data_IF_209896206959
#
_entry.id   IF_209896206959
#
_cell.length_a   1.000
_cell.length_b   1.000
_cell.length_c   1.000
_cell.angle_alpha   90.00
_cell.angle_beta   90.00
_cell.angle_gamma   90.00
#
_symmetry.space_group_name_H-M   'P 1'
#
loop_
_entity.id
_entity.type
_entity.pdbx_description
1 polymer ?
#
# COMPACT_ATOMS: atom_id res chain seq x y z
N UNK A 1 -5.43 -1.17 13.28
CA UNK A 1 -6.29 -0.22 13.65
C UNK A 1 -5.03 1.01 13.10
N UNK A 2 -4.38 1.02 13.53
CA UNK A 2 -2.73 2.05 12.71
C UNK A 2 -2.66 2.68 11.44
N UNK A 3 -2.85 1.94 10.61
CA UNK A 3 -2.33 2.15 8.80
C UNK A 3 -4.11 2.64 8.72
N UNK A 4 -5.06 2.29 9.36
CA UNK A 4 -6.15 3.39 8.50
C UNK A 4 -6.40 4.87 9.13
N UNK A 5 -6.41 4.59 10.29
CA UNK A 5 -5.75 6.08 11.11
C UNK A 5 -5.03 7.02 9.88
N UNK A 6 -3.83 5.83 9.79
CA UNK A 6 -2.54 7.52 9.10
C UNK A 6 -3.07 7.29 7.73
N UNK A 7 -3.75 6.55 7.08
CA UNK A 7 -4.12 6.79 5.50
C UNK A 7 -5.41 7.62 6.04
N UNK A 8 -6.10 7.78 6.92
CA UNK A 8 -7.39 8.96 6.67
C UNK A 8 -6.81 10.42 7.10
N UNK A 9 -5.83 10.06 7.80
CA UNK A 9 -5.05 11.33 7.92
C UNK A 9 -4.12 11.98 6.67
N UNK A 10 -3.57 11.06 6.27
CA UNK A 10 -2.85 11.15 4.68
C UNK A 10 -3.80 11.28 3.78
N UNK A 11 -5.12 11.50 3.46
CA UNK A 11 -6.37 11.32 2.87
C UNK A 11 -6.82 13.30 2.87
N UNK A 12 -6.36 13.63 4.27
CA UNK A 12 -7.15 14.77 5.24
C UNK A 12 -5.57 15.85 4.64
N UNK A 13 -4.63 15.28 4.53
CA UNK A 13 -3.30 15.82 4.36
C UNK A 13 -3.18 16.58 2.63
N UNK A 14 -3.10 15.62 1.69
CA UNK A 14 -3.39 15.28 0.40
C UNK A 14 -5.11 15.99 0.03
N UNK A 15 -5.67 15.87 0.25
CA UNK A 15 -6.89 17.16 0.20
C UNK A 15 -6.36 18.63 0.56
N UNK A 16 -5.72 19.05 1.63
CA UNK A 16 -5.71 20.37 1.92
C UNK A 16 -4.54 20.79 1.02
N UNK A 17 -3.12 19.79 0.57
CA UNK A 17 -2.23 20.64 0.07
C UNK A 17 -2.97 20.36 -1.32
N UNK A 18 -3.55 19.82 -1.74
CA UNK A 18 -4.20 19.98 -3.27
C UNK A 18 -4.91 21.13 -3.49
N UNK A 19 -5.72 21.42 -2.62
CA UNK A 19 -6.51 22.61 -2.64
C UNK A 19 -5.43 23.94 -2.58
N UNK A 20 -4.39 23.68 -1.50
CA UNK A 20 -3.28 24.89 -1.61
C UNK A 20 -2.74 24.91 -3.29
N UNK A 21 -2.00 23.69 -3.71
CA UNK A 21 -1.61 24.34 -4.98
C UNK A 21 -2.76 24.93 -5.84
N UNK A 22 -4.27 24.40 -5.82
CA UNK A 22 -5.17 25.30 -7.03
C UNK A 22 -5.16 26.67 -6.31
N UNK A 23 -5.35 26.84 -5.34
CA UNK A 23 -5.58 28.59 -4.64
C UNK A 23 -4.23 29.24 -5.02
N UNK A 24 -2.79 28.77 -4.82
CA UNK A 24 -1.50 28.99 -5.20
C UNK A 24 -1.84 29.70 -6.79
N UNK A 25 -2.73 28.73 -7.74
CA UNK A 25 -2.39 28.95 -9.10
C UNK A 25 -3.86 29.17 -9.36
N UNK A 26 -4.43 30.06 -8.82
CA UNK A 26 -5.64 30.70 -9.14
C UNK A 26 -6.65 30.06 -9.92
N UNK A 27 -6.90 28.52 -9.23
CA UNK A 27 -7.57 27.47 -10.06
C UNK A 27 -7.31 27.13 -11.46
N UNK A 28 -6.33 27.63 -11.72
CA UNK A 28 -5.59 27.13 -13.21
C UNK A 28 -5.29 25.73 -13.43
N UNK A 29 -5.81 24.91 -14.19
CA UNK A 29 -4.62 23.57 -14.57
C UNK A 29 -3.87 23.80 -15.49
N UNK A 30 -2.56 23.18 -15.13
CA UNK A 30 -1.80 23.73 -16.27
C UNK A 30 -1.10 21.97 -16.45
N UNK A 31 -2.13 20.99 -16.17
CA UNK A 31 -1.95 19.54 -16.71
C UNK A 31 -2.40 19.50 -18.05
N UNK A 32 -2.41 17.89 -19.10
CA UNK A 32 -2.82 18.12 -20.02
C UNK A 32 -3.82 18.34 -20.46
N UNK A 33 -4.33 19.28 -21.45
CA UNK A 33 -5.49 19.42 -22.35
C UNK A 33 -5.46 18.99 -23.71
N UNK A 34 -6.68 18.43 -24.30
CA UNK A 34 -7.05 19.03 -25.93
C UNK A 34 -6.94 20.19 -26.43
N UNK A 35 -6.25 19.99 -27.34
CA UNK A 35 -5.94 21.27 -28.37
C UNK A 35 -4.82 22.06 -27.65
N UNK A 36 -3.65 21.59 -26.47
CA UNK A 36 -2.50 22.38 -26.13
C UNK A 36 -1.74 22.64 -27.47
N UNK A 37 -0.56 23.64 -27.36
CA UNK A 37 0.75 23.52 -28.10
C UNK A 37 1.42 22.32 -27.89
N UNK A 38 2.09 22.00 -29.28
CA UNK A 38 2.97 20.94 -29.11
C UNK A 38 4.07 21.16 -28.05
N UNK A 39 4.25 19.75 -27.73
CA UNK A 39 5.47 19.78 -26.30
C UNK A 39 4.72 20.32 -24.64
N UNK A 40 3.82 20.72 -24.97
CA UNK A 40 3.08 21.63 -23.69
C UNK A 40 2.56 20.52 -22.65
N UNK A 41 1.93 19.53 -22.68
CA UNK A 41 1.22 18.51 -22.74
C UNK A 41 2.09 17.27 -21.89
N UNK A 42 3.37 17.68 -22.54
CA UNK A 42 4.43 16.67 -21.94
C UNK A 42 5.93 17.29 -21.36
N UNK A 43 5.25 18.51 -20.84
CA UNK A 43 6.10 19.80 -19.85
C UNK A 43 6.28 18.96 -18.22
N UNK A 44 7.38 19.39 -18.09
CA UNK A 44 7.25 18.94 -16.14
C UNK A 44 5.76 19.40 -15.77
N UNK A 45 6.10 20.84 -15.62
CA UNK A 45 4.79 20.90 -14.71
C UNK A 45 3.31 20.30 -15.08
N UNK A 46 3.55 20.17 -16.53
CA UNK A 46 2.05 19.48 -16.70
C UNK A 46 2.12 17.91 -15.91
N UNK A 47 2.94 17.50 -16.44
CA UNK A 47 3.34 15.70 -16.17
C UNK A 47 3.06 15.46 -14.48
N UNK A 48 3.93 16.98 -13.45
CA UNK A 48 3.84 17.01 -12.27
C UNK A 48 2.35 16.91 -11.78
N UNK A 49 1.52 17.78 -12.94
CA UNK A 49 0.12 17.79 -12.09
C UNK A 49 -0.84 16.40 -12.51
N UNK A 50 -0.59 15.84 -13.88
CA UNK A 50 -0.81 14.68 -14.23
C UNK A 50 -0.95 13.89 -13.09
N UNK A 51 0.44 13.05 -12.52
CA UNK A 51 0.73 12.46 -11.97
C UNK A 51 -0.15 12.88 -10.28
N UNK A 52 0.07 14.06 -9.61
CA UNK A 52 -0.51 14.61 -8.22
C UNK A 52 -1.65 14.09 -8.88
N UNK A 53 -2.52 14.63 -9.42
CA UNK A 53 -3.80 14.28 -9.31
C UNK A 53 -5.23 13.04 -9.62
N UNK A 54 -3.53 12.21 -10.32
CA UNK A 54 -4.10 10.81 -10.50
C UNK A 54 -3.94 10.10 -9.05
N UNK A 55 -2.59 10.28 -8.19
CA UNK A 55 -2.67 9.40 -7.29
C UNK A 55 -3.21 10.16 -6.16
N UNK A 56 -3.69 11.28 -6.01
CA UNK A 56 -4.95 11.83 -5.34
C UNK A 56 -6.20 11.23 -5.23
N UNK A 57 -7.04 10.82 -6.49
CA UNK A 57 -8.12 10.14 -7.12
C UNK A 57 -7.91 9.06 -6.54
N UNK A 58 -6.96 8.26 -6.98
CA UNK A 58 -6.52 6.84 -6.92
C UNK A 58 -6.72 6.40 -4.93
N UNK A 59 -5.87 7.58 -4.49
CA UNK A 59 -5.66 7.38 -2.49
C UNK A 59 -7.31 7.86 -2.29
N UNK A 60 -8.31 9.26 -2.49
CA UNK A 60 -9.21 9.39 -1.85
C UNK A 60 -10.75 7.75 -2.37
N UNK A 61 -10.18 6.90 -3.45
CA UNK A 61 -10.65 6.15 -3.65
C UNK A 61 -10.54 4.99 -2.56
N UNK A 62 -9.28 5.00 -1.80
CA UNK A 62 -9.15 3.86 -0.95
C UNK A 62 -10.14 3.62 0.23
N UNK A 63 -10.46 4.54 1.02
CA UNK A 63 -11.06 4.55 2.17
C UNK A 63 -12.35 4.27 1.80
N UNK A 64 -13.02 4.67 0.32
CA UNK A 64 -14.60 4.80 -0.26
C UNK A 64 -14.24 2.79 -0.54
N UNK A 65 -13.62 2.46 -0.93
CA UNK A 65 -13.20 0.82 -1.18
C UNK A 65 -13.33 -0.39 -0.34
N UNK A 66 -12.54 0.86 0.62
CA UNK A 66 -12.52 0.06 2.10
C UNK A 66 -13.83 -0.33 2.86
N UNK A 67 -14.48 0.70 3.26
CA UNK A 67 -16.06 0.77 3.34
C UNK A 67 -17.10 -0.73 2.71
N UNK A 68 -16.62 -0.29 1.06
CA UNK A 68 -17.73 -1.44 0.33
C UNK A 68 -16.72 -2.76 0.60
N UNK A 69 -16.02 -3.20 1.15
CA UNK A 69 -15.56 -3.95 1.30
C UNK A 69 -16.05 -5.07 1.58
N UNK A 70 -15.91 -6.55 1.07
CA UNK A 70 -16.33 -7.80 1.15
C UNK A 70 -16.39 -8.49 2.74
N UNK A 71 -16.96 -9.42 3.24
CA UNK A 71 -16.32 -10.45 4.65
C UNK A 71 -15.34 -10.81 4.06
N UNK A 72 -14.53 -10.62 5.49
CA UNK A 72 -13.58 -11.61 5.70
C UNK A 72 -13.32 -13.48 5.37
N UNK A 73 -14.42 -13.74 5.50
CA UNK A 73 -14.91 -15.34 4.73
C UNK A 73 -14.84 -15.51 3.30
N UNK A 74 -15.47 -14.10 2.91
CA UNK A 74 -15.93 -14.41 1.15
C UNK A 74 -15.37 -14.34 0.10
N UNK A 75 -15.66 -15.54 -0.67
CA UNK A 75 -14.90 -16.17 -2.02
C UNK A 75 -14.02 -14.81 -2.39
N UNK A 76 -14.96 -13.41 -2.40
CA UNK A 76 -14.47 -12.18 -3.46
C UNK A 76 -13.37 -11.45 -2.76
N UNK A 77 -13.09 -11.77 -1.83
CA UNK A 77 -11.96 -11.15 -0.88
C UNK A 77 -10.45 -10.97 -1.30
N UNK A 78 -10.30 -11.97 -2.28
CA UNK A 78 -8.82 -12.06 -3.04
C UNK A 78 -9.10 -11.07 -3.73
N UNK A 79 -10.11 -11.09 -4.66
CA UNK A 79 -10.31 -9.75 -5.76
C UNK A 79 -10.27 -8.55 -5.34
N UNK A 80 -11.22 -8.29 -4.48
CA UNK A 80 -10.90 -7.07 -3.66
C UNK A 80 -9.43 -6.57 -3.17
N UNK A 81 -8.98 -7.78 -2.12
CA UNK A 81 -7.34 -7.14 -1.84
C UNK A 81 -6.18 -6.95 -3.16
N UNK A 82 -6.47 -7.49 -4.32
CA UNK A 82 -5.24 -7.26 -5.41
C UNK A 82 -5.77 -6.00 -5.86
N UNK A 83 -6.91 -5.90 -5.95
CA UNK A 83 -7.64 -4.32 -6.60
C UNK A 83 -7.09 -3.32 -5.30
N UNK A 84 -6.93 -3.42 -4.17
CA UNK A 84 -6.70 -2.80 -2.97
C UNK A 84 -4.98 -2.73 -3.01
N UNK A 85 -4.31 -3.97 -3.38
CA UNK A 85 -3.02 -3.19 -3.30
C UNK A 85 -2.59 -2.48 -4.53
N UNK A 86 -3.16 -3.10 -5.68
CA UNK A 86 -2.41 -2.79 -7.02
C UNK A 86 -2.80 -0.67 -6.86
N UNK A 87 -4.15 -0.23 -6.48
CA UNK A 87 -4.29 1.16 -6.51
C UNK A 87 -3.80 1.58 -5.32
N UNK A 88 -3.42 0.64 -4.17
CA UNK A 88 -2.45 1.50 -3.08
C UNK A 88 -1.20 1.59 -3.28
N UNK A 89 -0.33 0.56 -3.92
CA UNK A 89 0.93 1.25 -4.48
C UNK A 89 1.29 1.99 -5.42
N UNK A 90 -0.20 2.09 -7.06
CA UNK A 90 0.39 2.92 -7.97
C UNK A 90 -0.17 4.21 -7.25
N UNK A 91 -1.01 4.41 -5.78
CA UNK A 91 -0.93 5.90 -5.68
C UNK A 91 0.33 6.32 -4.65
N UNK A 92 1.13 5.67 -4.18
CA UNK A 92 2.45 5.54 -3.97
C UNK A 92 3.62 5.79 -4.87
N UNK A 93 3.67 5.18 -5.92
CA UNK A 93 4.30 5.61 -6.88
C UNK A 93 4.00 6.65 -7.79
N UNK A 94 3.01 7.42 -7.94
CA UNK A 94 2.88 8.04 -8.21
C UNK A 94 2.71 9.54 -7.99
N UNK A 95 2.68 9.47 -6.44
CA UNK A 95 2.51 10.33 -5.45
C UNK A 95 4.74 10.53 -5.66
N UNK A 96 4.95 9.32 -5.26
CA UNK A 96 6.56 9.75 -5.80
C UNK A 96 7.04 10.76 -6.66
N UNK A 97 6.57 9.92 -7.68
CA UNK A 97 7.17 10.62 -9.53
C UNK A 97 6.84 12.33 -9.35
N UNK A 98 5.70 12.15 -8.48
CA UNK A 98 5.24 13.95 -8.72
C UNK A 98 6.11 14.95 -7.99
N UNK A 99 6.17 13.78 -6.40
CA UNK A 99 7.26 14.72 -5.55
C UNK A 99 9.11 14.72 -6.07
N UNK A 100 9.34 13.68 -6.91
CA UNK A 100 10.47 14.36 -7.65
C UNK A 100 10.72 15.05 -8.50
N UNK A 101 9.52 14.81 -9.81
CA UNK A 101 9.69 16.26 -10.59
C UNK A 101 9.51 17.44 -9.90
N UNK A 102 9.01 17.37 -8.48
CA UNK A 102 9.05 18.94 -8.36
C UNK A 102 10.35 19.44 -7.24
N UNK A 103 11.21 18.00 -6.86
CA UNK A 103 12.30 18.68 -6.43
C UNK A 103 13.51 18.61 -7.56
N UNK A 104 13.45 17.97 -8.81
CA UNK A 104 14.09 18.13 -9.73
C UNK A 104 14.76 19.31 -10.48
N UNK A 105 12.75 20.04 -10.42
CA UNK A 105 12.74 20.61 -11.51
C UNK A 105 12.08 21.73 -11.68
N UNK A 106 11.53 22.16 -10.23
CA UNK A 106 11.17 23.49 -9.90
C UNK A 106 12.34 24.13 -8.76
N UNK A 107 13.11 24.32 -9.50
CA UNK A 107 14.10 25.16 -8.86
C UNK A 107 14.05 26.55 -8.28
N UNK A 108 13.13 26.89 -8.29
CA UNK A 108 12.68 28.26 -7.27
C UNK A 108 11.55 28.20 -6.41
N UNK A 109 10.80 26.90 -6.19
CA UNK A 109 9.45 26.74 -5.64
C UNK A 109 10.02 26.55 -4.12
N UNK A 110 11.44 26.40 -3.73
CA UNK A 110 11.66 25.79 -2.39
C UNK A 110 12.89 26.83 -1.56
N UNK A 111 12.14 27.19 -0.34
CA UNK A 111 12.93 28.04 0.35
C UNK A 111 14.30 27.30 0.73
N UNK A 112 14.39 26.28 0.42
CA UNK A 112 15.81 25.18 0.86
C UNK A 112 16.21 24.30 -0.44
N UNK A 113 16.37 24.04 -1.24
CA UNK A 113 16.43 22.72 -2.01
C UNK A 113 17.38 21.58 -1.01
N UNK A 114 18.35 21.20 -0.28
CA UNK A 114 18.72 20.33 0.31
C UNK A 114 17.55 19.83 0.89
N UNK A 115 16.21 21.16 1.95
CA UNK A 115 15.12 20.17 2.36
C UNK A 115 14.28 19.79 1.76
N UNK A 116 14.24 19.99 0.61
CA UNK A 116 12.84 19.38 -0.23
C UNK A 116 13.87 17.61 -0.99
N UNK A 117 14.84 17.98 -1.15
CA UNK A 117 15.76 16.75 -1.53
C UNK A 117 15.31 15.35 -0.29
N UNK A 118 15.75 16.54 0.49
CA UNK A 118 15.49 15.36 2.33
C UNK A 118 13.99 15.21 2.09
N UNK A 119 13.26 15.82 2.13
CA UNK A 119 11.39 15.27 2.36
C UNK A 119 11.53 14.24 1.00
N UNK A 120 11.86 14.17 -0.12
CA UNK A 120 11.65 13.04 -1.11
C UNK A 120 12.42 11.77 -0.67
N UNK A 121 13.72 12.07 0.14
CA UNK A 121 14.06 10.94 0.19
C UNK A 121 13.51 10.22 1.72
N UNK A 122 12.86 11.04 2.81
CA UNK A 122 12.02 10.75 3.61
C UNK A 122 11.00 9.70 3.30
N UNK A 123 10.35 10.81 2.06
CA UNK A 123 9.14 9.96 1.68
C UNK A 123 9.11 8.66 1.17
N UNK A 124 10.59 8.35 0.17
CA UNK A 124 10.76 7.10 -0.51
C UNK A 124 10.73 6.47 0.69
N UNK A 125 11.99 6.51 2.10
CA UNK A 125 12.28 5.52 3.20
C UNK A 125 11.28 5.10 3.70
N UNK A 126 10.33 6.56 3.78
CA UNK A 126 9.26 5.64 4.75
C UNK A 126 7.99 4.76 3.41
N UNK A 127 7.97 4.94 2.71
CA UNK A 127 7.36 4.22 1.60
C UNK A 127 7.82 2.71 1.64
N UNK A 128 9.15 2.64 1.12
CA UNK A 128 10.07 1.33 1.28
C UNK A 128 9.73 0.50 3.03
N UNK A 129 9.85 1.15 3.57
CA UNK A 129 9.58 0.64 5.53
C UNK A 129 8.39 0.37 5.50
N UNK A 130 6.80 0.97 4.81
CA UNK A 130 5.85 0.32 4.89
C UNK A 130 5.74 -0.70 4.02
N UNK A 131 6.24 -0.66 2.83
CA UNK A 131 5.95 -1.83 1.74
C UNK A 131 6.48 -3.22 2.70
N UNK A 132 7.66 -3.11 3.06
CA UNK A 132 8.82 -4.20 3.77
C UNK A 132 7.95 -4.51 4.79
N UNK A 133 7.36 -3.70 5.63
CA UNK A 133 6.28 -3.74 6.90
C UNK A 133 5.24 -4.99 6.71
N UNK A 134 4.17 -4.65 5.45
CA UNK A 134 3.47 -5.05 4.81
C UNK A 134 3.63 -6.27 4.05
N UNK A 135 4.99 -6.63 4.03
CA UNK A 135 5.36 -7.87 3.16
C UNK A 135 5.59 -8.96 3.84
N UNK A 136 6.70 -8.24 5.27
CA UNK A 136 7.02 -9.51 6.41
C UNK A 136 5.50 -9.84 7.38
N UNK A 137 4.40 -8.87 7.41
CA UNK A 137 3.28 -9.31 7.92
C UNK A 137 2.70 -10.53 6.53
N UNK A 138 2.44 -10.31 5.67
CA UNK A 138 1.74 -10.99 4.75
C UNK A 138 2.77 -12.33 4.80
N UNK A 139 3.78 -12.47 4.58
CA UNK A 139 4.67 -14.00 4.70
C UNK A 139 4.72 -14.44 6.31
N UNK A 140 5.05 -13.57 7.20
CA UNK A 140 4.36 -14.01 8.70
C UNK A 140 2.94 -14.93 8.57
N UNK A 141 1.86 -13.77 7.96
CA UNK A 141 0.61 -14.58 8.64
C UNK A 141 0.38 -16.56 7.56
N UNK A 142 1.16 -16.07 6.26
CA UNK A 142 1.03 -16.60 5.28
C UNK A 142 1.65 -18.47 6.45
N UNK A 143 3.25 -18.14 6.95
CA UNK A 143 3.81 -19.25 7.80
C UNK A 143 2.84 -19.80 8.60
N UNK A 144 2.14 -18.74 9.63
CA UNK A 144 1.12 -19.53 10.53
C UNK A 144 -0.04 -20.20 10.20
N UNK A 145 -0.61 -19.59 9.04
CA UNK A 145 -1.79 -20.36 8.40
C UNK A 145 -1.21 -21.61 8.15
N UNK A 146 0.32 -21.95 7.08
CA UNK A 146 0.75 -23.28 6.80
C UNK A 146 1.08 -24.32 7.92
N UNK A 147 0.79 -23.61 9.08
CA UNK A 147 1.44 -24.52 10.18
C UNK A 147 0.16 -25.06 10.65
N UNK A 148 -1.10 -23.82 10.94
CA UNK A 148 -2.27 -24.45 11.36
C UNK A 148 -3.18 -25.54 10.67
N UNK A 149 -3.12 -25.59 8.87
CA UNK A 149 -3.34 -26.48 8.44
C UNK A 149 -2.88 -28.24 8.31
N UNK A 150 -1.62 -27.70 9.16
CA UNK A 150 -0.47 -29.28 9.77
C UNK A 150 -1.81 -30.03 10.45
N UNK A 151 -3.13 -29.30 11.47
CA UNK A 151 -3.83 -29.75 12.45
C UNK A 151 -5.14 -30.13 11.78
N UNK A 152 -5.22 -30.87 10.53
CA UNK A 152 -6.76 -31.17 10.40
C UNK A 152 -7.21 -32.31 11.13
N UNK A 153 -8.18 -31.64 12.05
CA UNK A 153 -9.17 -32.51 12.81
C UNK A 153 -10.12 -33.42 11.78
N UNK A 154 -10.27 -34.04 11.31
CA UNK A 154 -10.96 -35.29 10.30
C UNK A 154 -11.96 -35.57 11.45
N UNK A 155 -12.85 -35.11 11.32
CA UNK A 155 -14.18 -35.61 12.27
C UNK A 155 -15.11 -36.34 11.20
N UNK A 156 -14.82 -37.96 11.19
CA UNK A 156 -15.93 -38.59 10.89
C UNK A 156 -17.23 -38.36 11.05
N UNK A 157 -18.44 -39.07 10.27
CA UNK A 157 -19.83 -38.94 10.57
C UNK A 157 -20.19 -39.63 11.73
N UNK A 158 -19.44 -40.24 12.20
CA UNK A 158 -19.94 -41.31 13.52
C UNK A 158 -19.63 -40.41 14.78
N UNK A 159 -19.13 -39.06 14.66
CA UNK A 159 -19.21 -38.26 15.78
C UNK A 159 -17.89 -38.73 16.79
N UNK A 160 -16.87 -39.34 15.97
CA UNK A 160 -15.25 -39.71 16.90
C UNK A 160 -14.39 -38.58 16.76
N UNK A 161 -14.09 -38.07 17.29
CA UNK A 161 -12.78 -37.27 16.52
C UNK A 161 -11.53 -38.16 17.03
N UNK A 162 -10.81 -37.86 16.20
CA UNK A 162 -9.46 -37.98 16.14
C UNK A 162 -8.33 -37.27 15.60
N UNK A 163 -7.63 -36.60 16.17
CA UNK A 163 -6.87 -35.84 16.29
C UNK A 163 -5.75 -36.29 15.52
N UNK A 164 -5.43 -36.25 14.03
CA UNK A 164 -4.58 -37.12 13.40
C UNK A 164 -2.87 -35.82 13.37
N UNK A 165 -2.01 -36.01 14.30
CA UNK A 165 -0.90 -35.25 14.58
C UNK A 165 0.03 -35.80 13.28
N UNK A 166 -0.03 -34.76 12.62
CA UNK A 166 0.73 -35.23 11.44
C UNK A 166 2.04 -35.24 12.02
N UNK A 167 2.51 -36.57 10.99
CA UNK A 167 3.78 -37.57 10.68
C UNK A 167 5.22 -36.75 11.56
N UNK A 168 5.04 -35.91 10.78
CA UNK A 168 6.39 -35.45 10.66
C UNK A 168 6.62 -34.34 12.46
N UNK A 169 5.53 -34.41 13.00
CA UNK A 169 5.79 -33.97 14.82
C UNK A 169 5.89 -35.35 15.50
N UNK A 170 5.56 -36.62 14.90
CA UNK A 170 6.02 -37.95 15.66
C UNK A 170 7.52 -37.94 15.79
N UNK A 171 8.38 -37.46 15.03
CA UNK A 171 9.49 -37.91 15.15
C UNK A 171 10.31 -36.71 15.63
N UNK A 172 9.76 -35.37 15.99
CA UNK A 172 10.76 -34.63 16.69
C UNK A 172 10.64 -34.96 17.98
N UNK A 173 9.65 -35.45 18.59
CA UNK A 173 9.53 -35.58 19.71
C UNK A 173 9.93 -37.25 20.18
N UNK A 174 9.91 -38.05 19.05
CA UNK A 174 10.38 -39.57 19.46
C UNK A 174 12.57 -39.25 19.77
N UNK A 175 12.75 -38.31 19.05
CA UNK A 175 14.41 -37.98 19.04
C UNK A 175 14.33 -37.24 20.93
N UNK A 176 13.62 -36.71 21.16
CA UNK A 176 13.74 -35.78 22.08
C UNK A 176 13.84 -36.89 23.33
N UNK A 177 13.06 -37.72 23.38
CA UNK A 177 12.76 -38.44 24.10
C UNK A 177 13.66 -39.97 24.52
N UNK A 178 14.37 -40.06 22.96
CA UNK A 178 15.85 -41.27 23.38
C UNK A 178 16.93 -40.48 23.24
N UNK A 179 17.07 -39.09 23.44
CA UNK A 179 18.18 -38.39 24.01
C UNK A 179 18.18 -38.32 25.51
N UNK A 180 17.82 -38.74 25.99
CA UNK A 180 17.29 -38.93 27.83
C UNK A 180 17.76 -40.07 28.64
N UNK A 181 18.44 -41.12 27.85
CA UNK A 181 18.26 -42.29 28.89
C UNK A 181 19.97 -43.12 28.39
#
# INVERSE_FOLDING_TARGET
MFHRTLNIIGVAATIAGFVCIFVARNWTWVGPRPGNVPGANSSWPSVHAMLGILACVVAWAQPINAVLRCHPKSRYRFIFNIYHIFFGYGAWLMAGAALMIACTHYDFMFLNRDAAFGLCIAFLATSGAVFITLELLSFFQWFKNRRATGDIEVVEPDGRTHVTLSTATKRVNFILVTQKY
#
